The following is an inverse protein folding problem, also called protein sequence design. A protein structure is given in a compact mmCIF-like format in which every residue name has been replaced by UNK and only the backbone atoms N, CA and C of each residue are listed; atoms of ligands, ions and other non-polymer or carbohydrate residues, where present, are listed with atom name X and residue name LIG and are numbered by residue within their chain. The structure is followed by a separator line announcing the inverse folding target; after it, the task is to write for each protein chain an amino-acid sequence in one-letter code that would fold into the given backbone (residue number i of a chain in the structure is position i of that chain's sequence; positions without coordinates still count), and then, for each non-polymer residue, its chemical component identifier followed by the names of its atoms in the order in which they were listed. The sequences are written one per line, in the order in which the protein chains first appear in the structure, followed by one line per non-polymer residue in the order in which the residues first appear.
data_IF_688653577019
#
_entry.id   IF_688653577019
#
_cell.length_a   1.000
_cell.length_b   1.000
_cell.length_c   1.000
_cell.angle_alpha   90.00
_cell.angle_beta   90.00
_cell.angle_gamma   90.00
#
_symmetry.space_group_name_H-M   'P 1'
#
loop_
_entity.id
_entity.type
_entity.pdbx_description
1 polymer ?
#
# COMPACT_ATOMS: atom_id res chain seq x y z
N UNK A 1 9.40 8.64 1.35
CA UNK A 1 8.31 8.42 0.83
C UNK A 1 7.13 7.83 1.99
N UNK A 2 6.54 8.42 2.84
CA UNK A 2 5.94 8.14 4.04
C UNK A 2 4.32 7.94 3.69
N UNK A 3 3.80 7.17 4.86
CA UNK A 3 2.17 7.39 4.95
C UNK A 3 1.37 8.59 4.76
N UNK A 4 2.17 9.70 5.27
CA UNK A 4 1.76 11.07 5.86
C UNK A 4 1.53 12.02 4.28
N UNK A 5 2.53 10.88 3.25
CA UNK A 5 2.73 11.83 2.23
C UNK A 5 1.86 11.50 1.00
N UNK A 6 0.73 10.26 1.27
CA UNK A 6 0.01 9.65 0.40
C UNK A 6 -1.09 10.05 0.66
N UNK A 7 -1.97 10.63 -0.50
CA UNK A 7 -2.94 11.11 -0.47
C UNK A 7 -3.95 9.40 -1.08
N UNK A 8 -4.66 9.38 0.42
CA UNK A 8 -6.33 8.29 0.09
C UNK A 8 -7.06 8.84 -0.94
N UNK A 9 -7.16 8.02 -1.53
CA UNK A 9 -8.47 8.53 -2.52
C UNK A 9 -9.39 7.07 -3.04
N UNK A 10 -10.47 7.17 -3.55
CA UNK A 10 -11.72 5.70 -3.98
C UNK A 10 -10.43 4.95 -4.48
N UNK A 11 -9.46 5.30 -5.22
CA UNK A 11 -8.96 4.44 -6.63
C UNK A 11 -7.51 3.65 -5.99
N UNK A 12 -7.11 4.04 -4.71
CA UNK A 12 -6.52 3.87 -3.72
C UNK A 12 -6.87 2.87 -2.45
N UNK A 13 -7.81 3.28 -1.91
CA UNK A 13 -8.14 3.13 -0.04
C UNK A 13 -7.78 1.46 0.35
N UNK A 14 -8.63 0.55 -0.68
CA UNK A 14 -8.71 -0.67 -0.69
C UNK A 14 -7.10 -1.21 -0.61
N UNK A 15 -6.49 -0.72 -1.97
CA UNK A 15 -4.78 -1.21 -1.67
C UNK A 15 -4.15 -0.91 -0.45
N UNK A 16 -4.31 0.59 0.14
CA UNK A 16 -3.84 1.14 1.43
C UNK A 16 -3.43 0.43 2.70
N UNK A 17 -5.57 0.43 2.78
CA UNK A 17 -6.31 -0.52 4.28
C UNK A 17 -5.37 -2.10 4.40
N UNK A 18 -5.42 -2.14 3.21
CA UNK A 18 -4.61 -3.64 3.01
C UNK A 18 -3.29 -4.07 3.41
N UNK A 19 -2.58 -2.76 3.25
CA UNK A 19 -0.80 -2.87 3.69
C UNK A 19 -0.68 -2.30 4.90
N UNK A 20 -1.77 -1.51 5.72
CA UNK A 20 -1.93 -1.20 7.16
C UNK A 20 -2.33 -2.33 7.53
N UNK A 21 -2.64 -3.49 7.50
CA UNK A 21 -2.75 -4.30 8.17
C UNK A 21 -1.85 -5.47 8.47
N UNK A 22 -0.39 -5.25 8.15
CA UNK A 22 0.89 -5.82 8.28
C UNK A 22 1.14 -5.65 9.57
N UNK A 23 1.20 -6.89 10.92
CA UNK A 23 1.38 -8.19 10.16
C UNK A 23 0.34 -9.26 9.40
N UNK A 24 -0.77 -8.84 10.18
CA UNK A 24 -1.60 -9.26 10.07
C UNK A 24 -2.71 -9.55 8.59
N UNK A 25 -1.77 -9.90 7.89
CA UNK A 25 -2.34 -10.36 6.42
C UNK A 25 -3.03 -11.82 6.26
N UNK A 26 -3.74 -12.14 5.42
CA UNK A 26 -4.41 -13.23 5.09
C UNK A 26 -3.47 -14.16 4.66
N UNK A 27 -2.65 -13.75 3.96
CA UNK A 27 -1.23 -14.63 2.96
C UNK A 27 -0.20 -14.40 3.99
N UNK A 28 0.62 -14.73 3.54
CA UNK A 28 2.28 -14.68 3.50
C UNK A 28 2.86 -13.55 2.49
N UNK A 29 2.05 -12.93 1.67
CA UNK A 29 2.62 -11.79 0.65
C UNK A 29 1.30 -11.34 -0.25
N UNK A 30 1.71 -9.83 -0.45
CA UNK A 30 1.05 -9.07 -0.89
C UNK A 30 1.10 -8.68 -2.70
N UNK A 31 0.07 -9.42 -3.18
CA UNK A 31 0.11 -8.77 -4.57
C UNK A 31 -0.52 -6.96 -5.24
N UNK A 32 0.16 -6.12 -5.41
CA UNK A 32 -0.03 -5.16 -5.94
C UNK A 32 0.35 -4.69 -7.20
N UNK A 33 -0.89 -4.44 -7.88
CA UNK A 33 -1.51 -3.74 -9.60
C UNK A 33 -1.77 -3.34 -9.72
N UNK A 34 -1.48 -2.71 -10.60
CA UNK A 34 -2.84 -1.63 -11.31
C UNK A 34 -1.77 -0.77 -12.52
N UNK A 35 -2.62 0.24 -13.34
CA UNK A 35 -1.78 0.77 -14.40
C UNK A 35 -0.36 1.57 -13.87
N UNK A 36 0.28 2.38 -14.92
CA UNK A 36 1.66 2.77 -14.98
C UNK A 36 1.27 4.37 -13.85
N UNK A 37 2.06 4.92 -13.09
CA UNK A 37 1.84 6.22 -12.20
C UNK A 37 0.96 6.01 -11.42
N UNK A 38 -0.29 4.46 -11.22
CA UNK A 38 -0.97 4.66 -9.61
C UNK A 38 -0.24 4.51 -8.58
N UNK A 39 0.48 5.12 -7.84
CA UNK A 39 1.25 5.07 -6.66
C UNK A 39 1.48 3.83 -6.24
N UNK A 40 1.93 2.28 -6.99
CA UNK A 40 2.26 1.57 -6.34
C UNK A 40 3.65 1.47 -5.60
N UNK A 41 4.31 1.94 -6.41
CA UNK A 41 5.90 2.07 -5.80
C UNK A 41 5.94 2.97 -4.22
N UNK A 42 5.12 4.04 -4.29
CA UNK A 42 5.05 4.87 -3.11
C UNK A 42 4.50 4.25 -2.15
N UNK A 43 3.01 3.22 -2.23
CA UNK A 43 2.54 2.41 -1.63
C UNK A 43 3.54 1.39 -0.79
N UNK A 44 4.39 0.45 -1.64
CA UNK A 44 5.34 -0.15 -1.37
C UNK A 44 6.37 0.10 -0.16
N UNK A 45 6.46 1.69 -0.46
CA UNK A 45 7.63 2.40 0.58
C UNK A 45 6.79 2.55 1.61
N UNK A 46 5.52 2.86 1.74
CA UNK A 46 4.90 2.95 3.12
C UNK A 46 4.95 1.56 4.07
N UNK A 47 4.74 0.49 3.05
CA UNK A 47 4.54 -0.87 4.07
C UNK A 47 5.93 -0.89 4.29
N UNK A 48 7.12 -0.89 3.79
CA UNK A 48 8.21 -1.61 3.83
C UNK A 48 9.12 -0.12 5.50
N UNK A 49 8.49 0.75 5.36
CA UNK A 49 9.22 1.83 6.42
C UNK A 49 8.24 1.33 7.80
N UNK A 50 7.16 0.99 7.35
CA UNK A 50 6.33 0.13 8.87
C UNK A 50 6.60 -1.20 9.02
N UNK A 51 7.12 -2.01 8.55
CA UNK A 51 7.20 -3.74 8.46
C UNK A 51 8.58 -4.07 9.30
#
# INVERSE_FOLDING_TARGET
MTRADFIEAPGNARALAYLERWPDWSAPAAALWGPGASGKTHLAHIWASQA
#
